data_IF_722855673332
#
_entry.id   IF_722855673332
#
_cell.length_a   1.000
_cell.length_b   1.000
_cell.length_c   1.000
_cell.angle_alpha   90.00
_cell.angle_beta   90.00
_cell.angle_gamma   90.00
#
_symmetry.space_group_name_H-M   'P 1'
#
loop_
_entity.id
_entity.type
_entity.pdbx_description
1 polymer ?
#
# COMPACT_ATOMS: atom_id res chain seq x y z
N UNK A 1 -2.34 -49.24 -10.10
CA UNK A 1 -1.55 -48.88 -8.94
C UNK A 1 -0.89 -47.38 -9.56
N UNK A 2 -0.35 -47.43 -10.96
CA UNK A 2 0.59 -46.31 -11.39
C UNK A 2 -0.52 -44.77 -11.41
N UNK A 3 -1.33 -45.11 -12.21
CA UNK A 3 -2.73 -44.04 -12.47
C UNK A 3 -3.53 -43.08 -10.97
N UNK A 4 -3.40 -44.45 -9.82
CA UNK A 4 -3.93 -43.59 -8.28
C UNK A 4 -2.96 -42.85 -8.14
N UNK A 5 -2.17 -43.60 -7.97
CA UNK A 5 -0.56 -42.67 -7.26
C UNK A 5 -0.17 -40.79 -8.14
N UNK A 6 -0.63 -41.28 -9.47
CA UNK A 6 -0.31 -39.90 -10.37
C UNK A 6 -1.64 -39.09 -9.88
N UNK A 7 -2.60 -39.79 -9.97
CA UNK A 7 -3.71 -38.54 -9.67
C UNK A 7 -3.35 -38.36 -8.21
N UNK A 8 -3.29 -38.65 -7.04
CA UNK A 8 -2.78 -38.26 -5.85
C UNK A 8 -2.22 -36.92 -6.32
N UNK A 9 -0.76 -37.37 -6.33
CA UNK A 9 0.06 -36.28 -7.11
C UNK A 9 -0.17 -35.06 -7.41
N UNK A 10 -1.15 -35.19 -8.38
CA UNK A 10 -1.85 -33.92 -8.71
C UNK A 10 -2.67 -33.40 -8.05
N UNK A 11 -3.61 -33.50 -7.45
CA UNK A 11 -4.66 -32.87 -6.44
C UNK A 11 -3.32 -32.49 -5.12
N UNK A 12 -2.48 -33.27 -4.50
CA UNK A 12 -1.76 -32.70 -4.20
C UNK A 12 -0.87 -31.46 -4.41
N UNK A 13 -0.38 -31.92 -5.47
CA UNK A 13 0.35 -30.40 -5.99
C UNK A 13 -0.74 -29.40 -6.37
N UNK A 14 -2.17 -29.47 -6.49
CA UNK A 14 -3.01 -28.16 -6.71
C UNK A 14 -3.40 -27.42 -5.19
N UNK A 15 -3.12 -28.53 -4.16
CA UNK A 15 -3.25 -27.47 -2.76
C UNK A 15 -2.29 -26.78 -2.35
N UNK A 16 -1.04 -26.90 -3.08
CA UNK A 16 0.18 -25.70 -2.57
C UNK A 16 -0.01 -24.44 -3.48
N UNK A 17 -0.74 -24.25 -4.42
CA UNK A 17 -0.95 -22.86 -5.05
C UNK A 17 -2.08 -21.72 -4.17
N UNK A 18 -2.14 -22.07 -2.91
CA UNK A 18 -2.68 -21.48 -1.90
C UNK A 18 -2.01 -20.01 -2.18
N UNK A 19 -2.75 -19.06 -2.32
CA UNK A 19 -2.26 -17.86 -2.50
C UNK A 19 -0.93 -17.30 -2.26
N UNK A 20 0.25 -16.97 -3.37
CA UNK A 20 1.50 -16.22 -2.74
C UNK A 20 1.09 -14.59 -2.35
N UNK A 21 0.33 -14.39 -0.97
CA UNK A 21 -0.11 -13.37 -0.14
C UNK A 21 1.38 -12.61 -0.14
N UNK A 22 2.08 -12.33 -0.91
CA UNK A 22 3.14 -11.53 -0.84
C UNK A 22 2.50 -10.03 -1.08
N UNK A 23 1.25 -9.79 -1.86
CA UNK A 23 0.83 -8.50 -2.24
C UNK A 23 0.34 -7.68 -1.15
N UNK A 24 1.52 -6.83 -0.61
CA UNK A 24 0.82 -5.64 0.55
C UNK A 24 0.62 -4.66 -0.29
N UNK A 25 0.24 -4.65 -1.64
CA UNK A 25 0.34 -3.94 -2.63
C UNK A 25 -1.03 -3.72 -3.36
N UNK A 26 -2.39 -4.32 -3.35
CA UNK A 26 -3.47 -4.71 -4.10
C UNK A 26 -4.43 -3.62 -4.48
N UNK A 27 -4.16 -2.31 -3.75
CA UNK A 27 -4.37 -0.57 -4.67
C UNK A 27 -3.38 0.09 -4.76
N UNK A 28 -3.27 0.76 -5.72
CA UNK A 28 -2.31 1.65 -5.81
C UNK A 28 -3.61 2.99 -5.57
N UNK A 29 -2.74 3.82 -5.37
CA UNK A 29 -3.34 5.40 -5.23
C UNK A 29 -2.10 6.59 -5.92
N UNK A 30 -2.84 6.95 -6.94
CA UNK A 30 -1.92 7.89 -7.86
C UNK A 30 -2.50 9.71 -7.79
N UNK A 31 -1.41 10.40 -8.20
CA UNK A 31 -1.98 11.80 -8.52
C UNK A 31 -3.41 11.77 -9.42
N UNK A 32 -3.42 12.93 -9.59
CA UNK A 32 -4.92 13.11 -9.97
C UNK A 32 -6.25 12.46 -9.80
N UNK A 33 -6.36 12.26 -8.78
CA UNK A 33 -7.35 11.45 -7.89
C UNK A 33 -7.62 10.04 -8.38
N UNK A 34 -6.48 9.41 -9.32
CA UNK A 34 -6.79 8.32 -9.67
C UNK A 34 -6.25 7.01 -8.70
N UNK A 35 -6.59 5.89 -8.78
CA UNK A 35 -6.49 4.59 -8.23
C UNK A 35 -6.41 3.53 -9.07
N UNK A 36 -6.05 2.34 -8.93
CA UNK A 36 -5.88 0.68 -9.40
C UNK A 36 -6.50 -0.26 -8.39
N UNK A 37 -7.03 -0.96 -8.61
CA UNK A 37 -7.48 -1.84 -7.78
C UNK A 37 -7.12 -3.15 -8.09
N UNK A 38 -6.25 -4.19 -7.80
CA UNK A 38 -5.54 -5.37 -8.54
C UNK A 38 -5.83 -6.67 -7.49
N UNK A 39 -7.49 -6.20 -6.91
CA UNK A 39 -7.94 -7.72 -5.91
C UNK A 39 -8.71 -8.92 -6.73
N UNK A 40 -8.79 -8.89 -7.97
CA UNK A 40 -9.58 -9.27 -9.38
C UNK A 40 -8.88 -10.08 -10.43
N UNK A 41 -7.57 -9.88 -10.25
CA UNK A 41 -7.17 -10.50 -11.58
C UNK A 41 -6.92 -9.60 -12.86
N UNK A 42 -7.70 -8.41 -13.20
CA UNK A 42 -7.81 -7.68 -13.99
C UNK A 42 -7.59 -6.38 -12.93
N UNK A 43 -7.55 -5.37 -13.17
CA UNK A 43 -7.16 -4.02 -12.67
C UNK A 43 -8.30 -3.62 -12.71
N UNK A 44 -9.26 -2.90 -11.47
CA UNK A 44 -9.91 -1.89 -11.77
C UNK A 44 -9.91 -0.77 -11.34
N UNK A 45 -10.52 0.80 -12.32
CA UNK A 45 -10.21 1.57 -11.86
C UNK A 45 -10.84 2.14 -10.64
N UNK A 46 -10.31 3.00 -9.65
CA UNK A 46 -10.65 3.45 -8.57
C UNK A 46 -10.06 5.10 -8.07
N UNK A 47 -10.49 5.58 -7.25
CA UNK A 47 -10.26 7.23 -7.11
C UNK A 47 -9.11 7.38 -5.30
N UNK A 48 -8.56 8.11 -5.49
CA UNK A 48 -7.65 8.88 -4.65
C UNK A 48 -7.99 10.07 -4.20
N UNK A 49 -7.58 10.43 -3.15
CA UNK A 49 -7.70 12.58 -2.55
C UNK A 49 -6.30 12.58 -3.07
N UNK A 50 -5.52 12.47 -3.78
CA UNK A 50 -3.98 12.85 -3.94
C UNK A 50 -4.34 13.85 -5.45
N UNK A 51 -3.97 15.33 -5.46
CA UNK A 51 -3.81 16.11 -6.34
C UNK A 51 -2.77 16.69 -6.04
N UNK A 52 -1.88 15.99 -6.84
CA UNK A 52 -0.27 16.62 -6.71
C UNK A 52 0.15 15.41 -7.78
N UNK A 53 1.70 16.11 -8.19
CA UNK A 53 2.53 15.49 -9.30
C UNK A 53 3.86 14.95 -8.23
N UNK A 54 3.93 14.72 -7.23
CA UNK A 54 4.62 14.18 -5.97
C UNK A 54 4.78 12.73 -6.29
N UNK A 55 5.63 12.45 -4.98
CA UNK A 55 5.93 11.42 -4.45
C UNK A 55 4.34 10.34 -4.27
N UNK A 56 3.86 9.25 -4.44
CA UNK A 56 2.95 8.82 -3.90
C UNK A 56 3.20 7.14 -3.79
N UNK A 57 2.83 6.33 -2.25
CA UNK A 57 2.97 5.08 -1.92
C UNK A 57 1.51 4.90 -1.30
N UNK A 58 1.27 3.18 -1.68
CA UNK A 58 -0.33 2.95 -0.63
C UNK A 58 0.00 1.50 -0.43
N UNK A 59 -0.47 1.39 0.64
CA UNK A 59 -0.57 0.14 1.10
C UNK A 59 -1.32 -0.74 1.69
N UNK A 60 -1.78 -1.98 0.98
CA UNK A 60 -2.91 -2.92 1.37
C UNK A 60 -2.41 -3.82 2.57
N UNK A 61 -3.61 -4.40 2.96
CA UNK A 61 -3.84 -5.83 4.25
C UNK A 61 -3.57 -6.70 3.01
N UNK A 62 -3.82 -8.27 4.16
CA UNK A 62 -3.32 -9.68 3.84
C UNK A 62 -4.48 -9.69 3.12
N UNK A 63 -5.83 -9.37 3.04
CA UNK A 63 -6.78 -9.55 2.25
C UNK A 63 -7.16 -8.67 1.20
N UNK A 64 -6.08 -7.32 0.88
CA UNK A 64 -6.16 -6.70 -0.02
C UNK A 64 -7.09 -5.16 0.46
N UNK A 65 -7.26 -5.17 1.64
CA UNK A 65 -7.86 -3.95 1.50
C UNK A 65 -7.16 -2.95 2.02
N UNK A 66 -7.31 -1.29 1.37
CA UNK A 66 -6.86 -0.49 1.32
C UNK A 66 -6.24 -0.07 2.72
N UNK A 67 -5.10 0.27 3.06
CA UNK A 67 -5.04 0.69 5.10
C UNK A 67 -4.37 2.31 5.04
N UNK A 68 -3.55 2.51 4.02
CA UNK A 68 -3.44 4.01 3.76
C UNK A 68 -2.98 4.19 2.87
N UNK A 69 -2.80 5.49 2.12
CA UNK A 69 -1.67 5.85 1.12
C UNK A 69 -0.82 7.42 1.43
N UNK A 70 0.12 7.92 1.07
CA UNK A 70 0.83 8.88 1.31
C UNK A 70 1.19 9.39 0.04
N UNK A 71 1.07 10.83 -0.02
CA UNK A 71 1.57 11.54 -1.10
C UNK A 71 2.81 12.66 -0.67
N UNK A 72 3.53 13.11 -1.82
CA UNK A 72 4.30 14.33 -1.01
C UNK A 72 3.80 15.20 -2.34
N UNK A 73 3.22 17.25 -1.71
CA UNK A 73 2.70 17.86 -2.08
C UNK A 73 3.86 18.79 -3.34
N UNK A 74 4.13 18.66 -4.48
CA UNK A 74 4.52 19.06 -5.71
C UNK A 74 4.28 20.76 -5.44
N UNK A 75 5.39 21.37 -5.63
CA UNK A 75 5.05 22.70 -5.69
C UNK A 75 5.06 23.67 -4.58
N UNK A 76 4.52 23.22 -3.48
CA UNK A 76 4.83 23.35 -2.30
C UNK A 76 6.18 23.74 -1.88
N UNK A 77 6.67 25.20 -1.57
CA UNK A 77 7.63 25.57 -0.44
C UNK A 77 7.60 24.99 1.18
N UNK A 78 9.20 24.55 1.09
CA UNK A 78 9.22 24.05 2.72
C UNK A 78 9.85 22.73 2.81
N UNK A 79 10.04 21.97 3.85
CA UNK A 79 10.76 20.58 3.68
C UNK A 79 9.52 19.56 4.50
N UNK A 80 7.86 20.23 4.76
CA UNK A 80 6.86 19.51 5.41
C UNK A 80 5.78 19.38 4.12
N UNK A 81 6.16 18.59 3.29
CA UNK A 81 5.13 18.05 2.06
C UNK A 81 4.43 16.83 1.72
N UNK A 82 4.46 16.10 3.33
CA UNK A 82 4.14 14.27 2.87
C UNK A 82 2.79 14.61 3.56
N UNK A 83 1.90 14.26 2.69
CA UNK A 83 0.18 13.86 3.04
C UNK A 83 -0.28 12.64 3.42
N UNK A 84 -0.64 12.15 4.66
CA UNK A 84 -1.26 10.57 4.56
C UNK A 84 -2.53 10.74 4.62
N UNK A 85 -3.04 9.57 4.08
CA UNK A 85 -5.04 9.71 3.99
C UNK A 85 -5.27 8.33 4.42
N UNK A 86 -6.44 7.87 5.28
CA UNK A 86 -6.86 6.39 5.22
C UNK A 86 -7.01 6.15 4.56
N UNK A 87 -8.01 4.88 4.19
CA UNK A 87 -8.79 3.79 3.20
C UNK A 87 -9.98 4.80 3.11
N UNK A 88 -10.29 5.67 4.02
CA UNK A 88 -12.28 6.40 3.65
C UNK A 88 -11.34 7.59 2.96
N UNK A 89 -10.21 7.98 2.42
CA UNK A 89 -9.63 8.69 2.01
C UNK A 89 -9.72 10.37 2.56
N UNK A 90 -9.93 10.37 3.52
CA UNK A 90 -9.45 11.33 5.04
C UNK A 90 -8.02 11.47 5.52
N UNK A 91 -7.48 12.96 5.19
CA UNK A 91 -6.28 12.99 6.05
C UNK A 91 -5.91 12.40 7.33
N UNK A 92 -5.13 11.74 6.99
CA UNK A 92 -4.98 11.11 8.99
C UNK A 92 -4.51 12.11 10.19
N UNK A 93 -4.57 12.28 11.04
CA UNK A 93 -4.37 12.68 12.50
C UNK A 93 -3.11 13.37 12.26
N UNK A 94 -2.09 14.17 12.06
CA UNK A 94 -0.65 14.60 12.17
C UNK A 94 -0.55 13.90 10.72
N UNK A 95 -1.03 13.33 10.20
CA UNK A 95 -0.63 12.88 9.02
C UNK A 95 -0.03 13.69 7.76
N UNK A 96 -0.09 15.23 7.85
CA UNK A 96 0.39 16.49 7.17
C UNK A 96 1.85 16.73 7.36
N UNK A 97 2.44 16.46 8.92
CA UNK A 97 3.28 16.63 8.89
C UNK A 97 4.90 16.08 8.74
N UNK A 98 4.68 15.51 7.46
CA UNK A 98 5.81 14.46 7.08
C UNK A 98 6.77 15.36 5.81
N UNK A 99 7.75 14.87 6.59
CA UNK A 99 8.87 15.62 5.80
C UNK A 99 9.04 15.25 4.47
N UNK A 100 9.50 15.82 2.92
CA UNK A 100 9.27 16.11 2.14
C UNK A 100 9.42 16.93 1.35
N UNK A 101 10.48 16.99 -0.33
CA UNK A 101 10.82 17.68 -0.86
C UNK A 101 9.46 18.38 -2.22
N UNK A 102 8.60 17.38 -2.19
CA UNK A 102 7.72 17.85 -3.25
C UNK A 102 7.87 17.55 -4.58
N UNK A 103 8.89 16.03 -4.76
CA UNK A 103 9.32 15.52 -5.84
C UNK A 103 9.25 13.86 -5.53
N UNK A 104 9.82 13.29 -6.27
CA UNK A 104 9.86 11.94 -6.80
C UNK A 104 10.32 10.63 -6.26
N UNK A 105 10.15 9.66 -6.05
CA UNK A 105 11.05 8.68 -4.96
C UNK A 105 11.55 8.74 -3.84
N UNK A 106 10.85 10.05 -2.64
CA UNK A 106 11.11 10.52 -1.55
C UNK A 106 10.39 9.14 -0.85
N UNK A 107 9.32 8.87 -1.17
CA UNK A 107 8.58 8.01 0.07
C UNK A 107 8.91 6.41 0.04
N UNK A 108 8.77 5.80 0.81
CA UNK A 108 8.57 4.13 1.14
C UNK A 108 7.89 3.92 2.36
N UNK A 109 7.02 2.76 2.19
CA UNK A 109 6.66 1.88 3.36
C UNK A 109 7.23 1.13 3.81
N UNK A 110 7.81 0.71 5.24
CA UNK A 110 8.74 -0.06 5.72
C UNK A 110 7.77 -0.65 6.85
N UNK A 111 7.74 -1.86 7.06
CA UNK A 111 6.84 -2.64 8.52
C UNK A 111 7.65 -1.98 9.49
N UNK A 112 7.21 -1.99 10.62
CA UNK A 112 8.09 -2.24 12.11
C UNK A 112 8.40 -3.40 12.47
N UNK A 113 10.02 -3.61 12.65
CA UNK A 113 10.01 -4.47 12.56
C UNK A 113 10.17 -5.65 13.75
N UNK A 114 9.40 -4.76 14.57
CA UNK A 114 9.40 -4.92 16.28
C UNK A 114 8.18 -5.25 16.48
N UNK A 115 7.26 -5.06 15.48
CA UNK A 115 5.56 -4.74 15.84
C UNK A 115 5.21 -4.67 14.04
N UNK A 116 4.10 -5.95 14.19
CA UNK A 116 3.70 -6.24 12.45
C UNK A 116 2.51 -5.12 12.33
N UNK A 117 1.93 -4.09 13.17
CA UNK A 117 0.57 -3.58 13.47
C UNK A 117 0.95 -2.05 13.02
N UNK A 118 2.26 -1.70 13.26
CA UNK A 118 3.60 -0.15 13.15
C UNK A 118 3.81 -0.40 11.54
N UNK A 119 3.76 0.86 10.56
CA UNK A 119 4.70 0.96 9.76
C UNK A 119 5.15 2.65 9.94
N UNK A 120 6.35 2.03 9.12
CA UNK A 120 7.61 3.31 9.28
C UNK A 120 7.76 3.53 7.87
N UNK A 121 8.05 4.76 7.36
CA UNK A 121 8.18 4.97 5.94
C UNK A 121 9.86 5.85 6.35
N UNK A 122 10.51 5.69 5.63
CA UNK A 122 12.14 5.77 5.85
C UNK A 122 12.16 7.20 5.04
N UNK A 123 11.66 8.32 5.45
CA UNK A 123 11.88 9.65 5.80
C UNK A 123 11.03 10.29 7.19
N UNK A 124 10.35 9.18 8.00
CA UNK A 124 9.78 9.53 9.05
C UNK A 124 8.93 8.44 9.63
N UNK A 125 9.53 8.16 10.83
CA UNK A 125 9.00 7.38 11.69
C UNK A 125 7.47 7.60 12.27
N UNK A 126 6.56 6.70 12.15
CA UNK A 126 5.21 7.24 12.32
C UNK A 126 4.43 5.80 13.11
N UNK A 127 4.53 6.07 14.62
CA UNK A 127 3.38 4.93 15.25
C UNK A 127 2.16 5.26 15.33
N UNK A 128 1.40 4.50 14.34
CA UNK A 128 0.16 4.36 13.56
C UNK A 128 0.22 3.86 15.25
N UNK A 129 -0.33 4.34 16.32
CA UNK A 129 -1.59 3.87 17.40
C UNK A 129 -3.17 3.95 16.99
N UNK A 130 -3.30 2.67 16.52
CA UNK A 130 -4.82 2.52 16.68
C UNK A 130 -5.58 2.51 18.55
N UNK A 131 -6.08 3.68 18.05
CA UNK A 131 -7.20 3.86 18.97
C UNK A 131 -8.54 3.32 18.70
#
# INVERSE_FOLDING_TARGET
MKLFRTIFLIIAFSFIACDLLAQRGNIWCFGDSAALDFNGGAPVPSTSSIVSRGSCVSLSDSNGDLLFYAHTKAGVSGITTGLIFNSTHQLLLDGDSIAGGGWYQEMVIIPNPADDSSFTSSQLVLQINSG
#
